data_IF_019883395774
#
_entry.id   IF_019883395774
#
_cell.length_a   1.000
_cell.length_b   1.000
_cell.length_c   1.000
_cell.angle_alpha   90.00
_cell.angle_beta   90.00
_cell.angle_gamma   90.00
#
_symmetry.space_group_name_H-M   'P 1'
#
loop_
_entity.id
_entity.type
_entity.pdbx_description
1 polymer ?
#
# COMPACT_ATOMS: atom_id res chain seq x y z
N UNK A 1 -15.70 0.41 47.88
CA UNK A 1 -14.86 -0.55 47.55
C UNK A 1 -14.81 -0.41 46.24
N UNK A 2 -13.25 -0.89 45.77
CA UNK A 2 -13.11 -1.72 44.78
C UNK A 2 -12.98 -1.25 43.55
N UNK A 3 -12.39 -0.69 42.29
CA UNK A 3 -11.76 -0.70 41.27
C UNK A 3 -12.60 -1.57 40.28
N UNK A 4 -13.00 -1.20 38.95
CA UNK A 4 -12.18 -1.54 37.61
C UNK A 4 -12.63 -0.89 36.29
N UNK A 5 -11.41 -0.54 35.76
CA UNK A 5 -10.69 -0.11 34.16
C UNK A 5 -11.83 0.54 33.24
N UNK A 6 -12.12 1.34 33.13
CA UNK A 6 -11.52 2.18 31.47
C UNK A 6 -12.10 0.90 30.01
N UNK A 7 -12.37 1.30 29.12
CA UNK A 7 -11.84 1.17 27.23
C UNK A 7 -12.75 1.97 27.17
N UNK A 8 -11.70 2.88 26.41
CA UNK A 8 -12.39 3.67 25.63
C UNK A 8 -11.77 3.12 24.25
N UNK A 9 -13.14 2.76 23.34
CA UNK A 9 -13.40 2.39 21.83
C UNK A 9 -13.63 3.69 21.45
N UNK A 10 -13.04 4.78 21.16
CA UNK A 10 -13.00 6.09 20.49
C UNK A 10 -12.52 5.06 19.00
N UNK A 11 -13.98 4.67 18.08
CA UNK A 11 -13.65 4.01 16.75
C UNK A 11 -13.14 5.29 15.86
N UNK A 12 -12.45 5.64 15.54
CA UNK A 12 -12.24 6.38 14.42
C UNK A 12 -12.39 6.18 13.40
N UNK A 13 -13.28 5.72 12.93
CA UNK A 13 -13.96 5.17 11.17
C UNK A 13 -14.03 6.87 10.87
N UNK A 14 -12.76 7.79 10.24
CA UNK A 14 -12.37 8.28 9.48
C UNK A 14 -11.77 7.43 8.49
N UNK A 15 -12.19 7.36 7.25
CA UNK A 15 -12.05 7.15 5.48
C UNK A 15 -12.65 6.60 4.47
N UNK A 16 -13.71 7.72 4.52
CA UNK A 16 -14.05 8.01 3.38
C UNK A 16 -13.49 8.60 2.58
N UNK A 17 -12.46 7.78 1.81
CA UNK A 17 -11.73 8.35 1.40
C UNK A 17 -10.51 7.28 0.53
N UNK A 18 -10.58 6.59 -0.76
CA UNK A 18 -10.36 5.63 -1.74
C UNK A 18 -9.50 4.51 -0.77
N UNK A 19 -10.02 3.51 -0.03
CA UNK A 19 -9.59 2.77 0.28
C UNK A 19 -8.02 2.11 -0.96
N UNK A 20 -6.96 1.96 -0.04
CA UNK A 20 -6.18 1.47 -0.63
C UNK A 20 -5.44 0.91 0.21
N UNK A 21 -4.32 0.16 -0.02
CA UNK A 21 -3.65 -1.25 0.04
C UNK A 21 -2.58 0.05 1.22
N UNK A 22 -2.35 -0.70 2.63
CA UNK A 22 -0.94 0.12 3.47
C UNK A 22 0.14 -1.11 3.52
N UNK A 23 1.47 -0.67 3.26
CA UNK A 23 2.40 -1.49 4.05
C UNK A 23 1.70 -1.79 5.31
N UNK A 24 2.02 -2.95 5.77
CA UNK A 24 2.04 -3.88 6.94
C UNK A 24 0.84 -4.45 7.22
N UNK A 25 -0.37 -3.96 6.15
CA UNK A 25 -1.57 -4.77 6.26
C UNK A 25 -1.59 -6.00 6.20
N UNK A 26 -2.59 -6.86 6.71
CA UNK A 26 -2.45 -8.33 6.35
C UNK A 26 -3.29 -8.25 5.12
N UNK A 27 -3.34 -9.65 5.01
CA UNK A 27 -3.74 -10.26 3.52
C UNK A 27 -5.70 -9.68 3.62
N UNK A 28 -6.16 -10.10 4.63
CA UNK A 28 -7.59 -9.87 5.08
C UNK A 28 -7.54 -8.40 4.81
N UNK A 29 -7.21 -7.72 5.62
CA UNK A 29 -7.07 -6.45 5.62
C UNK A 29 -7.13 -5.80 4.08
N UNK A 30 -6.12 -6.17 3.35
CA UNK A 30 -6.36 -5.42 1.77
C UNK A 30 -7.62 -6.55 1.31
N UNK A 31 -7.52 -7.70 1.29
CA UNK A 31 -8.76 -8.11 0.92
C UNK A 31 -10.21 -7.29 0.91
N UNK A 32 -10.34 -6.99 2.28
CA UNK A 32 -11.48 -5.79 2.52
C UNK A 32 -11.29 -4.35 1.95
N UNK A 33 -10.44 -4.49 1.27
CA UNK A 33 -10.55 -2.66 0.38
C UNK A 33 -10.41 -2.91 -0.96
N UNK A 34 -9.75 -4.68 -1.76
CA UNK A 34 -10.12 -4.67 -3.24
C UNK A 34 -10.98 -5.99 -3.56
N UNK A 35 -11.26 -6.54 -2.60
CA UNK A 35 -11.65 -8.17 -2.88
C UNK A 35 -10.49 -8.83 -2.66
N UNK A 36 -11.41 -10.07 -3.69
CA UNK A 36 -9.82 -11.11 -3.54
C UNK A 36 -8.83 -11.16 -4.59
N UNK A 37 -7.70 -11.53 -4.82
CA UNK A 37 -6.68 -11.41 -5.91
C UNK A 37 -7.31 -11.73 -7.36
N UNK A 38 -6.81 -10.81 -8.04
CA UNK A 38 -7.12 -11.25 -9.21
C UNK A 38 -6.36 -12.32 -10.06
N UNK A 39 -5.09 -12.08 -9.50
CA UNK A 39 -3.73 -13.10 -9.56
C UNK A 39 -3.38 -13.62 -8.23
N UNK A 40 -3.62 -14.50 -7.42
CA UNK A 40 -2.95 -15.04 -6.28
C UNK A 40 -2.03 -15.47 -6.75
N UNK A 41 -0.63 -15.10 -5.85
CA UNK A 41 0.15 -15.49 -5.60
C UNK A 41 0.71 -17.09 -5.08
N UNK A 42 1.64 -17.64 -5.24
CA UNK A 42 1.97 -18.50 -3.96
C UNK A 42 3.43 -17.99 -3.23
N UNK A 43 3.55 -18.69 -1.68
CA UNK A 43 4.98 -18.38 -1.33
C UNK A 43 6.13 -18.91 -1.85
N UNK A 44 7.06 -18.17 -2.02
CA UNK A 44 8.62 -18.56 -2.61
C UNK A 44 9.19 -19.31 -1.57
N UNK A 45 10.47 -19.63 -2.10
CA UNK A 45 11.42 -20.26 -0.80
C UNK A 45 11.89 -19.30 0.32
N UNK A 46 11.40 -18.00 -0.01
CA UNK A 46 11.50 -17.22 1.66
C UNK A 46 10.15 -16.74 2.00
N UNK A 47 9.15 -17.45 1.54
CA UNK A 47 8.10 -17.22 2.63
C UNK A 47 6.90 -15.83 1.71
N UNK A 48 7.86 -15.38 0.70
CA UNK A 48 7.09 -14.42 0.26
C UNK A 48 5.90 -14.24 -0.82
N UNK A 49 4.49 -13.90 -0.81
CA UNK A 49 3.59 -14.12 -1.35
C UNK A 49 3.04 -12.85 -2.43
N UNK A 50 3.21 -12.97 -3.15
CA UNK A 50 2.80 -11.49 -4.54
C UNK A 50 1.67 -11.87 -4.77
N UNK A 51 0.56 -10.97 -4.56
CA UNK A 51 -0.78 -10.88 -4.79
C UNK A 51 -1.11 -9.44 -5.91
N UNK A 52 -2.01 -9.96 -7.06
CA UNK A 52 -1.92 -8.66 -8.27
C UNK A 52 -3.39 -8.56 -7.50
N UNK A 53 -4.12 -7.42 -7.21
CA UNK A 53 -5.47 -7.06 -7.22
C UNK A 53 -5.83 -5.57 -8.13
N UNK A 54 -7.29 -5.88 -8.45
CA UNK A 54 -7.90 -4.75 -9.00
C UNK A 54 -8.81 -3.46 -7.76
N UNK A 55 -8.40 -2.56 -7.92
CA UNK A 55 -9.30 -1.77 -7.17
C UNK A 55 -10.40 -1.66 -7.48
N UNK A 56 -11.53 -1.23 -6.57
CA UNK A 56 -13.23 -1.44 -6.94
C UNK A 56 -13.30 -0.53 -8.41
N UNK A 57 -12.96 0.37 -8.47
CA UNK A 57 -13.55 1.24 -9.72
C UNK A 57 -12.96 0.68 -11.08
N UNK A 58 -11.71 -0.32 -10.79
CA UNK A 58 -11.20 -1.25 -11.85
C UNK A 58 -9.97 -0.56 -12.54
N UNK A 59 -9.93 0.92 -12.11
CA UNK A 59 -8.60 1.80 -13.05
C UNK A 59 -7.57 1.88 -12.69
N UNK A 60 -7.45 1.28 -11.26
CA UNK A 60 -5.89 0.71 -10.80
C UNK A 60 -5.81 -1.48 -10.48
N UNK A 61 -4.20 -1.24 -10.67
CA UNK A 61 -3.80 -2.62 -10.33
C UNK A 61 -3.21 -2.47 -9.26
N UNK A 62 -2.94 -3.26 -8.24
CA UNK A 62 -2.16 -2.94 -7.22
C UNK A 62 -1.34 -4.74 -6.86
N UNK A 63 -0.29 -4.32 -6.71
CA UNK A 63 1.03 -5.57 -6.93
C UNK A 63 1.16 -5.98 -4.76
N UNK A 64 0.61 -6.27 -4.38
CA UNK A 64 0.83 -6.55 -3.03
C UNK A 64 1.91 -7.54 -3.05
N UNK A 65 2.84 -7.97 -1.79
CA UNK A 65 3.84 -8.28 -1.71
C UNK A 65 3.95 -8.52 0.01
N UNK A 66 3.31 -9.71 0.42
CA UNK A 66 3.30 -10.21 1.59
C UNK A 66 4.66 -11.25 2.37
N UNK A 67 4.75 -10.52 3.39
CA UNK A 67 5.95 -11.70 4.17
C UNK A 67 5.30 -12.08 5.84
N UNK A 68 5.43 -13.05 6.05
CA UNK A 68 4.79 -13.53 7.20
C UNK A 68 3.50 -13.00 7.66
N UNK A 69 2.49 -12.70 6.51
CA UNK A 69 0.96 -12.07 6.64
C UNK A 69 1.17 -11.20 6.24
N UNK A 70 1.63 -9.95 6.18
CA UNK A 70 2.16 -8.50 6.28
C UNK A 70 2.27 -8.01 5.16
N UNK A 71 2.07 -6.80 4.22
CA UNK A 71 2.27 -6.40 3.03
C UNK A 71 3.51 -5.64 3.44
N UNK A 72 4.85 -5.61 2.64
CA UNK A 72 5.77 -5.27 2.71
C UNK A 72 6.30 -4.55 1.65
N UNK A 73 5.84 -4.83 0.56
CA UNK A 73 5.94 -3.70 -0.57
C UNK A 73 4.67 -3.66 -1.24
N UNK A 74 4.50 -2.44 -1.99
CA UNK A 74 3.43 -2.35 -3.11
C UNK A 74 3.65 -1.99 -4.32
N UNK A 75 2.83 -1.90 -5.38
CA UNK A 75 3.22 -1.56 -6.79
C UNK A 75 1.88 -1.08 -7.16
N UNK A 76 1.59 0.53 -7.81
CA UNK A 76 0.28 0.81 -8.42
C UNK A 76 0.36 1.36 -9.46
N UNK A 77 -0.57 0.72 -10.63
CA UNK A 77 -0.43 1.12 -12.03
C UNK A 77 -1.67 1.42 -12.14
N UNK A 78 -1.89 2.13 -13.64
CA UNK A 78 -3.22 1.97 -14.07
C UNK A 78 -2.90 1.12 -15.21
N UNK A 79 -4.80 0.38 -15.13
CA UNK A 79 -5.08 -0.40 -16.14
C UNK A 79 -4.56 -0.51 -17.30
N UNK A 80 -4.97 1.14 -17.85
CA UNK A 80 -4.98 1.59 -19.21
C UNK A 80 -3.10 1.84 -19.49
N UNK A 81 -2.11 1.61 -18.67
CA UNK A 81 -1.22 1.97 -19.04
C UNK A 81 -0.69 3.07 -18.69
N UNK A 82 -1.69 3.91 -18.80
CA UNK A 82 -0.54 5.57 -18.71
C UNK A 82 -0.09 5.45 -17.29
N UNK A 83 0.91 7.07 -17.69
CA UNK A 83 1.64 7.32 -16.16
C UNK A 83 0.97 7.67 -15.25
N UNK A 84 0.98 7.19 -14.02
CA UNK A 84 -0.07 8.21 -12.90
C UNK A 84 0.48 9.46 -12.59
N UNK A 85 -0.47 9.73 -12.61
CA UNK A 85 -0.35 11.86 -12.44
C UNK A 85 0.13 12.06 -10.92
N UNK A 86 0.57 13.10 -10.99
CA UNK A 86 1.18 13.78 -9.28
C UNK A 86 -0.08 13.50 -8.17
N UNK A 87 -1.33 13.91 -8.54
CA UNK A 87 -2.42 13.55 -7.80
C UNK A 87 -2.37 12.22 -6.97
N UNK A 88 -2.22 11.65 -8.33
CA UNK A 88 -2.83 9.81 -8.01
C UNK A 88 -1.43 9.44 -7.23
N UNK A 89 -0.44 9.81 -7.68
CA UNK A 89 1.23 9.74 -6.67
C UNK A 89 1.03 9.99 -5.64
N UNK A 90 0.38 11.34 -4.89
CA UNK A 90 -0.22 11.24 -3.99
C UNK A 90 -1.02 10.76 -3.27
N UNK A 91 -2.04 10.10 -3.68
CA UNK A 91 -3.32 9.64 -2.89
C UNK A 91 -2.33 8.21 -2.32
N UNK A 92 -1.69 7.34 -3.10
CA UNK A 92 -1.22 6.27 -2.75
C UNK A 92 -0.36 6.36 -2.04
N UNK A 93 1.04 7.23 -1.72
CA UNK A 93 1.61 7.96 -1.21
C UNK A 93 1.23 7.77 0.57
N UNK A 94 -0.27 9.35 0.50
CA UNK A 94 -1.17 8.84 1.69
C UNK A 94 -1.67 7.36 2.13
N UNK A 95 -2.09 7.25 1.65
CA UNK A 95 -2.44 5.65 1.70
C UNK A 95 -1.38 4.81 2.53
N UNK A 96 -0.24 5.02 1.93
CA UNK A 96 1.10 4.02 2.70
C UNK A 96 1.76 5.11 3.60
N UNK A 97 0.98 6.19 4.02
CA UNK A 97 1.87 7.27 4.95
C UNK A 97 2.26 6.69 6.30
N UNK A 98 1.08 5.59 7.20
CA UNK A 98 1.09 5.15 8.39
C UNK A 98 0.72 6.97 9.21
N UNK A 99 0.50 7.93 8.71
CA UNK A 99 0.85 9.32 9.35
C UNK A 99 2.07 10.28 9.62
N UNK A 100 3.24 9.29 8.85
CA UNK A 100 4.40 9.94 8.71
C UNK A 100 4.11 10.80 7.24
N UNK A 101 5.28 11.64 6.91
CA UNK A 101 5.09 12.73 5.80
C UNK A 101 6.15 11.68 4.85
N UNK A 102 5.92 11.98 3.48
CA UNK A 102 6.64 12.01 2.69
C UNK A 102 8.05 12.95 2.14
N UNK A 103 8.87 12.63 2.23
CA UNK A 103 9.94 13.32 1.77
C UNK A 103 10.49 12.69 0.05
N UNK A 104 9.83 13.96 -0.80
CA UNK A 104 10.31 13.62 -2.27
C UNK A 104 12.33 13.91 -2.37
N UNK A 105 12.28 13.19 -3.35
CA UNK A 105 13.90 13.55 -3.89
C UNK A 105 13.69 14.53 -4.75
N UNK A 106 14.77 15.24 -4.79
CA UNK A 106 14.45 17.04 -5.86
C UNK A 106 15.04 16.08 -7.18
N UNK A 107 15.61 15.39 -6.97
CA UNK A 107 16.69 14.94 -8.29
C UNK A 107 15.98 13.40 -9.15
N UNK A 108 15.06 12.89 -8.22
CA UNK A 108 14.01 11.54 -8.66
C UNK A 108 13.05 12.01 -8.71
N UNK A 109 12.13 10.77 -9.17
CA UNK A 109 11.19 10.66 -8.92
C UNK A 109 11.10 9.64 -7.36
N UNK A 110 11.09 9.38 -6.29
CA UNK A 110 11.37 8.82 -5.52
C UNK A 110 11.11 9.88 -4.46
N UNK A 111 10.65 8.84 -3.17
CA UNK A 111 9.91 9.65 -1.78
C UNK A 111 10.82 8.59 -0.55
N UNK A 112 11.27 9.18 0.34
CA UNK A 112 11.54 8.41 1.83
C UNK A 112 10.40 9.14 2.98
N UNK A 113 9.42 8.16 3.71
CA UNK A 113 8.88 8.47 4.73
C UNK A 113 10.14 9.17 5.66
N UNK A 114 9.45 9.74 6.45
CA UNK A 114 10.14 10.84 7.48
C UNK A 114 10.76 9.96 8.61
N UNK A 115 9.58 8.64 8.58
CA UNK A 115 10.86 7.71 10.01
C UNK A 115 11.90 6.52 9.54
N UNK A 116 12.35 7.08 8.32
CA UNK A 116 13.08 6.25 7.28
C UNK A 116 12.33 4.72 7.07
N UNK A 117 11.10 4.22 7.25
CA UNK A 117 11.03 2.69 7.47
C UNK A 117 10.51 2.56 6.43
N UNK A 118 10.38 3.50 5.12
CA UNK A 118 9.66 2.91 3.79
C UNK A 118 10.15 3.85 2.99
N UNK A 119 10.74 3.26 1.60
CA UNK A 119 10.73 4.15 0.46
C UNK A 119 9.67 3.79 -0.55
N UNK A 120 9.99 4.68 -1.78
CA UNK A 120 8.84 4.50 -3.10
C UNK A 120 9.80 5.35 -4.51
N UNK A 121 9.23 4.92 -5.01
CA UNK A 121 10.11 5.26 -6.90
C UNK A 121 9.20 4.97 -7.57
N UNK A 122 8.76 6.05 -8.55
CA UNK A 122 8.83 5.28 -10.38
C UNK A 122 9.48 4.79 -11.13
N UNK A 123 9.02 3.67 -11.36
CA UNK A 123 9.66 2.87 -12.50
C UNK A 123 8.87 2.15 -13.10
N UNK A 124 9.21 1.60 -14.51
CA UNK A 124 7.96 0.71 -15.47
C UNK A 124 8.29 -0.85 -14.81
N UNK A 125 7.46 -1.47 -14.65
CA UNK A 125 6.88 -2.83 -14.14
C UNK A 125 6.32 -3.59 -15.20
N UNK A 126 6.87 -4.34 -15.90
CA UNK A 126 6.37 -5.23 -17.23
C UNK A 126 6.00 -4.19 -18.34
N UNK A 127 6.37 -3.29 -18.55
CA UNK A 127 5.90 -2.52 -19.71
C UNK A 127 5.10 -1.51 -19.10
N UNK A 128 4.48 -1.72 -17.51
CA UNK A 128 3.79 -0.81 -16.93
C UNK A 128 4.05 0.33 -16.23
N UNK A 129 3.83 1.81 -16.43
CA UNK A 129 4.40 2.58 -15.43
C UNK A 129 3.88 2.92 -14.17
N UNK A 130 4.44 2.26 -12.88
CA UNK A 130 4.12 2.19 -11.93
C UNK A 130 4.85 2.97 -10.35
N UNK A 131 3.91 3.05 -9.35
CA UNK A 131 4.41 3.72 -8.26
C UNK A 131 5.08 2.28 -7.31
N UNK A 132 6.34 2.28 -7.04
CA UNK A 132 6.53 1.05 -5.98
C UNK A 132 6.51 2.11 -4.44
N UNK A 133 5.95 1.03 -3.83
CA UNK A 133 6.68 1.42 -2.33
C UNK A 133 6.88 0.56 -1.46
N UNK A 134 7.78 0.88 -0.84
CA UNK A 134 8.74 -0.79 -0.08
C UNK A 134 8.99 -0.43 1.45
N UNK A 135 9.06 -1.13 2.61
CA UNK A 135 9.15 -1.00 3.85
C UNK A 135 10.39 -1.37 4.38
N UNK A 136 11.25 -0.57 4.96
CA UNK A 136 12.82 -0.20 5.13
C UNK A 136 12.44 -1.36 6.92
N UNK A 137 13.33 -2.14 7.19
CA UNK A 137 13.09 -2.83 8.74
C UNK A 137 14.84 -2.81 9.12
#
# INVERSE_FOLDING_TARGET
MKHVLILAATIVIALSGQAFARLGQTEDQVNALFGKPVDPGKPDSDGLTTNMYKNPTGEYLAVVQFLKGHSVAEAYSRVDRRKLSEKEVSIFLQGNSAGKEWKKDPRKLAWERSDRRATAWCETLSGRPSLLIQARY
#
